data_IF_316080132745
#
_entry.id   IF_316080132745
#
_cell.length_a   1.000
_cell.length_b   1.000
_cell.length_c   1.000
_cell.angle_alpha   90.00
_cell.angle_beta   90.00
_cell.angle_gamma   90.00
#
_symmetry.space_group_name_H-M   'P 1'
#
loop_
_entity.id
_entity.type
_entity.pdbx_description
1 polymer ?
#
# COMPACT_ATOMS: atom_id res chain seq x y z
N UNK A 1 -27.34 7.68 25.33
CA UNK A 1 -26.74 7.05 24.66
C UNK A 1 -27.05 6.80 22.88
N UNK A 2 -26.27 7.66 21.78
CA UNK A 2 -27.03 7.13 20.91
C UNK A 2 -26.05 6.54 19.52
N UNK A 3 -26.56 5.12 20.43
CA UNK A 3 -25.83 3.91 18.59
C UNK A 3 -26.40 4.41 17.82
N UNK A 4 -25.71 5.47 16.66
CA UNK A 4 -25.77 6.07 15.47
C UNK A 4 -24.81 4.90 14.64
N UNK A 5 -26.10 3.98 13.95
CA UNK A 5 -25.90 2.71 12.99
C UNK A 5 -24.97 2.96 11.97
N UNK A 6 -23.70 2.40 12.06
CA UNK A 6 -22.83 1.91 11.01
C UNK A 6 -22.92 0.44 11.40
N UNK A 7 -24.23 -0.17 11.01
CA UNK A 7 -24.36 -1.64 10.67
C UNK A 7 -23.27 -2.66 11.54
N UNK A 8 -23.28 -3.53 12.47
CA UNK A 8 -22.73 -4.54 12.37
C UNK A 8 -23.91 -5.30 11.76
N UNK A 9 -23.57 -5.76 10.42
CA UNK A 9 -24.43 -6.94 9.55
C UNK A 9 -22.86 -7.83 8.72
N UNK A 10 -22.38 -8.52 8.94
CA UNK A 10 -22.74 -9.70 8.06
C UNK A 10 -22.53 -9.47 6.60
N UNK A 11 -22.31 -8.20 6.37
CA UNK A 11 -21.45 -8.25 4.58
C UNK A 11 -20.26 -8.89 4.50
N UNK A 12 -20.85 -9.99 3.59
CA UNK A 12 -19.49 -10.71 2.80
C UNK A 12 -18.74 -9.90 1.86
N UNK A 13 -19.23 -8.72 1.30
CA UNK A 13 -18.97 -7.84 0.63
C UNK A 13 -17.88 -6.68 1.53
N UNK A 14 -17.18 -6.27 0.43
CA UNK A 14 -15.65 -5.24 0.58
C UNK A 14 -16.29 -4.11 0.68
N UNK A 15 -15.81 -3.21 1.70
CA UNK A 15 -15.74 -1.92 2.55
C UNK A 15 -14.99 -1.17 1.32
N UNK A 16 -13.95 -1.65 0.59
CA UNK A 16 -13.10 -0.25 0.01
C UNK A 16 -14.10 -0.52 -1.70
N UNK A 17 -14.28 -1.46 -1.84
CA UNK A 17 -14.61 -1.45 -3.65
C UNK A 17 -16.27 -1.83 -3.54
N UNK A 18 -16.79 -2.53 -2.78
CA UNK A 18 -18.18 -2.52 -2.44
C UNK A 18 -18.56 -3.83 -4.07
N UNK A 19 -17.90 -4.27 -4.34
CA UNK A 19 -17.67 -5.01 -5.36
C UNK A 19 -17.75 -6.68 -5.72
N UNK A 20 -16.98 -7.30 -4.15
CA UNK A 20 -16.86 -8.84 -4.19
C UNK A 20 -16.73 -8.82 -2.78
N UNK A 21 -16.66 -10.70 -2.53
CA UNK A 21 -16.59 -10.69 -1.03
C UNK A 21 -15.43 -10.38 -0.27
N UNK A 22 -15.07 -9.79 0.47
CA UNK A 22 -13.97 -9.28 1.23
C UNK A 22 -13.26 -10.60 2.01
N UNK A 23 -12.30 -10.90 1.93
CA UNK A 23 -10.92 -12.33 1.94
C UNK A 23 -9.94 -11.50 1.82
N UNK A 24 -8.85 -12.04 3.09
CA UNK A 24 -7.55 -11.40 2.68
C UNK A 24 -6.81 -11.28 1.50
N UNK A 25 -7.13 -12.46 0.30
CA UNK A 25 -6.39 -12.44 -0.65
C UNK A 25 -7.25 -11.18 -1.66
N UNK A 26 -8.85 -11.08 -1.54
CA UNK A 26 -9.68 -9.75 -1.85
C UNK A 26 -8.76 -8.84 -1.78
N UNK A 27 -8.80 -8.25 -0.34
CA UNK A 27 -8.44 -7.05 0.32
C UNK A 27 -6.75 -6.47 -0.31
N UNK A 28 -6.15 -7.32 -0.87
CA UNK A 28 -4.57 -7.22 -0.85
C UNK A 28 -4.54 -7.62 -2.34
N UNK A 29 -4.85 -8.44 -2.75
CA UNK A 29 -4.73 -8.77 -4.51
C UNK A 29 -6.06 -8.47 -5.87
N UNK A 30 -7.10 -9.06 -5.42
CA UNK A 30 -7.89 -8.60 -5.98
C UNK A 30 -8.91 -7.23 -6.18
N UNK A 31 -8.87 -6.40 -5.05
CA UNK A 31 -9.67 -5.74 -4.91
C UNK A 31 -9.28 -4.54 -5.39
N UNK A 32 -9.88 -3.87 -6.26
CA UNK A 32 -10.11 -2.61 -7.24
C UNK A 32 -9.03 -1.70 -6.62
N UNK A 33 -9.71 -1.28 -5.09
CA UNK A 33 -9.03 -0.29 -4.65
C UNK A 33 -7.22 -0.23 -4.44
N UNK A 34 -7.09 -1.64 -3.82
CA UNK A 34 -5.81 -1.94 -3.62
C UNK A 34 -4.78 -2.68 -5.08
N UNK A 35 -5.25 -3.03 -5.99
CA UNK A 35 -4.81 -3.47 -7.31
C UNK A 35 -5.00 -1.44 -7.54
N UNK A 36 -5.27 -0.38 -7.34
CA UNK A 36 -5.19 1.21 -8.06
C UNK A 36 -4.04 1.40 -7.03
N UNK A 37 -4.04 1.20 -5.88
CA UNK A 37 -2.83 1.89 -4.80
C UNK A 37 -1.26 0.98 -5.33
N UNK A 38 -1.67 -0.39 -5.35
CA UNK A 38 -0.05 -0.85 -5.77
C UNK A 38 0.30 -0.55 -7.26
N UNK A 39 -0.57 -0.23 -8.32
CA UNK A 39 -0.51 0.48 -9.53
C UNK A 39 0.33 1.86 -9.58
N UNK A 40 0.15 2.85 -8.74
CA UNK A 40 0.38 4.02 -8.76
C UNK A 40 1.43 4.13 -7.85
N UNK A 41 1.76 3.14 -6.54
CA UNK A 41 3.16 2.93 -5.76
C UNK A 41 4.17 1.99 -6.90
N UNK A 42 3.61 0.96 -7.68
CA UNK A 42 4.69 0.79 -8.18
C UNK A 42 5.19 1.64 -9.31
N UNK A 43 4.21 2.10 -10.57
CA UNK A 43 4.85 3.29 -11.10
C UNK A 43 5.61 4.38 -10.96
N UNK A 44 5.61 4.69 -9.35
CA UNK A 44 5.94 5.83 -8.79
C UNK A 44 7.45 5.19 -8.38
N UNK A 45 7.69 3.87 -7.96
CA UNK A 45 8.68 3.00 -7.54
C UNK A 45 9.93 2.59 -8.70
N UNK A 46 9.23 2.48 -10.05
CA UNK A 46 9.29 1.89 -11.24
C UNK A 46 10.09 0.51 -11.18
N UNK A 47 9.24 -0.31 -9.89
CA UNK A 47 9.21 -1.52 -9.55
C UNK A 47 7.89 -2.42 -9.76
N UNK A 48 7.36 -3.02 -11.14
CA UNK A 48 6.85 -4.23 -11.12
C UNK A 48 6.34 -4.63 -9.95
N UNK A 49 5.57 -4.38 -9.11
CA UNK A 49 4.67 -5.67 -7.98
C UNK A 49 4.09 -6.27 -8.66
N UNK A 50 4.15 -7.50 -8.61
CA UNK A 50 3.03 -8.49 -9.12
C UNK A 50 1.75 -8.40 -7.80
N UNK A 51 0.70 -8.19 -8.47
CA UNK A 51 -0.59 -8.39 -7.99
C UNK A 51 -0.68 -9.59 -7.85
N UNK A 52 -0.34 -10.84 -7.28
CA UNK A 52 -0.41 -12.16 -7.28
C UNK A 52 -0.50 -12.90 -6.03
N UNK A 53 -2.05 -13.50 -6.04
CA UNK A 53 -2.07 -13.97 -4.86
C UNK A 53 -0.98 -14.89 -3.35
N UNK A 54 0.42 -15.24 -4.17
CA UNK A 54 1.38 -15.69 -3.51
C UNK A 54 2.28 -14.03 -2.74
N UNK A 55 2.48 -14.03 -1.50
CA UNK A 55 3.23 -13.32 -0.95
C UNK A 55 5.12 -13.43 -1.78
N UNK A 56 5.22 -14.20 -2.03
CA UNK A 56 6.36 -14.61 -3.02
C UNK A 56 6.42 -13.76 -4.04
N UNK A 57 6.10 -12.97 -4.25
CA UNK A 57 6.29 -11.93 -5.62
C UNK A 57 7.59 -11.39 -5.13
N UNK A 58 7.85 -10.78 -3.88
CA UNK A 58 9.17 -10.04 -4.04
C UNK A 58 10.39 -11.46 -4.36
N UNK A 59 10.17 -12.66 -4.54
CA UNK A 59 11.54 -13.15 -5.41
C UNK A 59 11.64 -12.95 -6.42
N UNK A 60 10.63 -12.68 -7.98
CA UNK A 60 10.67 -11.89 -9.07
C UNK A 60 11.15 -11.13 -9.06
N UNK A 61 11.82 -10.03 -8.00
CA UNK A 61 12.08 -8.89 -8.09
C UNK A 61 13.85 -8.95 -8.29
N UNK A 62 14.33 -8.63 -9.74
CA UNK A 62 15.79 -8.41 -9.50
C UNK A 62 15.91 -7.19 -8.94
N UNK A 63 16.39 -6.86 -7.81
CA UNK A 63 16.83 -6.09 -6.88
C UNK A 63 18.11 -5.87 -7.15
N UNK A 64 18.82 -4.93 -7.81
CA UNK A 64 20.39 -4.50 -7.69
C UNK A 64 21.06 -4.64 -6.39
N UNK A 65 20.38 -4.53 -5.02
CA UNK A 65 21.30 -3.93 -3.89
C UNK A 65 19.55 -4.34 -2.70
N UNK A 66 20.53 -4.64 -1.67
CA UNK A 66 19.99 -5.20 -0.44
C UNK A 66 19.13 -3.84 0.24
N UNK A 67 19.60 -2.74 -0.39
CA UNK A 67 19.15 -1.21 0.04
C UNK A 67 17.37 -1.48 -0.55
N UNK A 68 17.23 -1.80 -1.88
CA UNK A 68 16.55 -1.34 -2.98
C UNK A 68 15.08 -2.67 -2.69
N UNK A 69 15.77 -4.10 -1.91
CA UNK A 69 15.09 -4.49 -1.28
C UNK A 69 14.05 -3.94 -0.08
N UNK A 70 15.20 -3.60 0.72
CA UNK A 70 14.77 -2.99 2.10
C UNK A 70 13.31 -1.74 1.35
N UNK A 71 13.91 -0.93 0.78
CA UNK A 71 13.21 0.37 0.54
C UNK A 71 11.51 -0.29 -0.11
N UNK A 72 11.98 -1.18 -0.48
CA UNK A 72 11.11 -1.84 -1.61
C UNK A 72 9.61 -2.47 -0.27
N UNK A 73 10.08 -3.37 0.57
CA UNK A 73 9.91 -4.06 1.81
C UNK A 73 9.29 -3.46 2.48
N UNK A 74 9.80 -2.04 2.77
CA UNK A 74 8.86 -0.77 3.83
C UNK A 74 7.46 -0.16 3.11
N UNK A 75 7.98 -0.06 1.72
CA UNK A 75 6.89 0.66 1.07
C UNK A 75 5.45 -0.49 0.82
N UNK A 76 5.35 -1.95 0.78
CA UNK A 76 4.57 -2.72 0.72
C UNK A 76 4.03 -2.75 2.00
N UNK A 77 4.76 -2.80 3.30
CA UNK A 77 4.42 -3.08 4.84
C UNK A 77 3.37 -1.85 4.63
N UNK A 78 3.94 -0.89 3.90
CA UNK A 78 3.25 0.46 4.33
C UNK A 78 1.76 0.43 3.50
N UNK A 79 1.68 0.30 2.37
CA UNK A 79 0.73 -0.05 1.92
C UNK A 79 -0.06 -0.66 2.24
N UNK A 80 -0.25 -1.98 2.54
CA UNK A 80 -0.68 -3.06 3.53
C UNK A 80 -1.33 -2.26 5.06
N UNK A 81 -0.37 -1.30 5.63
CA UNK A 81 -1.39 -0.70 7.02
C UNK A 81 -2.11 0.66 6.38
N UNK A 82 -1.77 1.14 4.89
CA UNK A 82 -2.83 2.11 4.84
C UNK A 82 -4.16 1.34 3.90
N UNK A 83 -4.31 -0.23 3.22
CA UNK A 83 -5.21 -0.58 3.04
C UNK A 83 -6.12 -0.68 4.30
N UNK A 84 -5.24 -1.33 5.25
CA UNK A 84 -6.15 -2.07 6.32
C UNK A 84 -6.53 -0.48 6.90
N UNK A 85 -5.70 1.15 7.44
CA UNK A 85 -6.43 1.92 7.66
C UNK A 85 -7.41 2.82 6.52
N UNK A 86 -7.48 2.50 5.33
CA UNK A 86 -8.33 3.19 4.59
C UNK A 86 -10.18 2.28 5.43
N UNK A 87 -10.05 0.39 5.25
CA UNK A 87 -10.84 0.07 5.44
C UNK A 87 -11.36 -0.06 7.02
N UNK A 88 -10.79 0.23 7.94
CA UNK A 88 -11.26 0.61 8.87
C UNK A 88 -11.32 1.85 9.35
N UNK A 89 -11.50 3.03 8.54
CA UNK A 89 -12.07 4.08 8.46
C UNK A 89 -13.13 4.21 7.91
N UNK A 90 -13.69 3.42 6.78
CA UNK A 90 -14.85 3.35 6.45
C UNK A 90 -15.74 2.47 7.52
N UNK A 91 -15.12 1.48 8.49
CA UNK A 91 -15.97 0.57 9.32
C UNK A 91 -16.33 1.62 10.36
N UNK A 92 -15.31 2.72 10.66
CA UNK A 92 -15.60 2.83 12.48
C UNK A 92 -16.56 4.42 11.48
N UNK A 93 -16.30 5.41 10.75
CA UNK A 93 -16.35 6.83 10.11
C UNK A 93 -17.98 7.07 9.02
N UNK A 94 -17.97 5.39 8.64
CA UNK A 94 -18.70 5.09 7.26
C UNK A 94 -18.32 6.67 6.44
N UNK A 95 -17.14 6.63 6.17
CA UNK A 95 -16.40 7.84 4.95
C UNK A 95 -15.58 6.57 4.29
N UNK A 96 -15.68 6.44 3.13
CA UNK A 96 -14.89 6.30 2.07
C UNK A 96 -13.81 7.31 1.51
N UNK A 97 -12.53 7.18 1.29
CA UNK A 97 -11.43 8.33 1.46
C UNK A 97 -11.06 7.80 0.33
N UNK A 98 -11.15 7.89 -1.40
CA UNK A 98 -10.39 7.46 -2.53
C UNK A 98 -9.32 7.37 -2.68
N UNK A 99 -8.80 6.30 -3.02
CA UNK A 99 -7.73 5.61 -3.27
C UNK A 99 -6.37 7.16 -3.98
N UNK A 100 -6.90 7.99 -4.57
CA UNK A 100 -5.93 8.68 -5.34
C UNK A 100 -5.65 10.12 -4.28
N UNK A 101 -6.59 9.87 -3.18
CA UNK A 101 -6.19 11.05 -2.16
C UNK A 101 -5.45 10.63 -1.11
N UNK A 102 -5.59 9.34 -1.46
CA UNK A 102 -4.06 8.36 0.02
C UNK A 102 -3.06 8.76 -1.05
N UNK A 103 -2.82 7.78 -2.51
CA UNK A 103 -1.74 7.71 -2.86
C UNK A 103 -0.91 9.02 -2.76
N UNK A 104 -1.55 10.18 -3.16
CA UNK A 104 -0.65 11.50 -3.39
C UNK A 104 -0.29 11.79 -2.00
N UNK A 105 -0.67 11.76 -1.13
CA UNK A 105 -0.12 11.92 0.31
C UNK A 105 0.93 10.63 0.51
N UNK A 106 0.23 9.79 0.56
CA UNK A 106 1.05 8.14 0.91
C UNK A 106 2.34 8.22 0.49
N UNK A 107 2.66 8.61 -1.04
CA UNK A 107 3.91 8.77 -1.44
C UNK A 107 4.98 9.34 -1.12
N UNK A 108 4.57 11.34 -1.12
CA UNK A 108 5.80 11.80 -0.54
C UNK A 108 6.24 11.09 1.00
N UNK A 109 5.26 10.67 1.90
CA UNK A 109 5.72 10.54 2.83
C UNK A 109 6.36 9.32 2.90
N UNK A 110 6.01 8.25 2.12
CA UNK A 110 7.02 7.12 2.28
C UNK A 110 8.98 7.17 1.61
N UNK A 111 8.45 8.08 0.51
CA UNK A 111 9.48 8.66 0.20
C UNK A 111 10.81 9.13 1.22
N UNK A 112 10.16 10.35 1.66
CA UNK A 112 10.32 11.01 3.09
C UNK A 112 10.87 10.21 4.08
N UNK A 113 10.51 9.27 4.61
CA UNK A 113 10.66 8.23 5.40
C UNK A 113 11.99 6.97 4.72
N UNK A 114 11.90 6.84 3.80
CA UNK A 114 13.24 6.31 3.24
C UNK A 114 14.14 7.26 3.33
N UNK A 115 14.09 8.42 2.79
CA UNK A 115 15.20 9.14 2.92
C UNK A 115 16.07 9.46 4.48
N UNK A 116 15.03 9.69 5.70
CA UNK A 116 15.45 10.16 6.62
C UNK A 116 15.63 9.06 7.51
N UNK A 117 15.23 7.44 7.14
CA UNK A 117 15.83 6.20 8.03
C UNK A 117 16.86 5.56 7.21
N UNK A 118 17.27 6.10 6.02
CA UNK A 118 18.53 5.97 5.51
C UNK A 118 19.94 6.31 5.45
N UNK A 119 20.15 7.53 6.52
CA UNK A 119 21.28 7.79 6.92
C UNK A 119 21.86 7.44 7.65
N UNK A 120 23.13 7.15 7.77
CA UNK A 120 23.92 7.30 7.94
C UNK A 120 25.44 6.61 7.25
N UNK A 121 25.28 6.25 6.76
CA UNK A 121 26.51 4.66 6.00
C UNK A 121 25.85 4.16 4.28
N UNK A 122 24.92 4.82 3.61
CA UNK A 122 24.70 4.48 2.54
C UNK A 122 25.55 5.07 1.41
N UNK A 123 25.59 4.38 0.46
CA UNK A 123 26.69 4.74 -0.61
C UNK A 123 26.16 5.77 -1.27
N UNK A 124 26.53 6.97 -2.07
CA UNK A 124 25.75 7.86 -2.94
C UNK A 124 24.93 7.54 -4.23
N UNK A 125 25.38 5.95 -4.32
CA UNK A 125 24.61 5.08 -5.64
C UNK A 125 23.08 5.23 -5.32
N UNK A 126 22.68 4.89 -4.17
CA UNK A 126 21.31 4.56 -3.05
C UNK A 126 20.29 5.63 -3.46
N UNK A 127 21.12 7.10 -2.80
CA UNK A 127 20.73 8.40 -2.42
C UNK A 127 20.10 9.16 -3.99
N UNK A 128 21.40 8.89 -5.43
CA UNK A 128 21.14 8.79 -6.65
C UNK A 128 19.71 8.20 -7.53
N UNK A 129 19.34 6.75 -7.03
CA UNK A 129 18.48 5.97 -6.85
C UNK A 129 17.48 6.49 -6.77
N UNK A 130 17.39 6.47 -5.27
CA UNK A 130 16.09 7.38 -4.79
C UNK A 130 15.68 8.66 -4.90
N UNK A 131 16.64 9.98 -5.70
CA UNK A 131 16.27 10.66 -6.09
C UNK A 131 15.63 10.36 -7.57
N UNK A 132 16.36 9.40 -8.30
CA UNK A 132 15.84 9.17 -9.59
C UNK A 132 14.23 9.06 -9.56
N UNK A 133 13.84 8.30 -8.37
CA UNK A 133 12.08 8.21 -8.45
C UNK A 133 11.63 9.03 -7.44
#
# INVERSE_FOLDING_TARGET
MRMSRCGYFGDLVCYLCDAADESIPHLFFTCPYSTFCVQVVSRRLEVCIPVSDTWTWWEHFSFKTDFQKKVVGAVICALIYYISKARNHILHNCVLIRPEIWCKSLIPELMFRCKNVVDSNVLSKHVAWLESL
#
